data_IF_197076709244
#
_entry.id   IF_197076709244
#
_cell.length_a   1.000
_cell.length_b   1.000
_cell.length_c   1.000
_cell.angle_alpha   90.00
_cell.angle_beta   90.00
_cell.angle_gamma   90.00
#
_symmetry.space_group_name_H-M   'P 1'
#
loop_
_entity.id
_entity.type
_entity.pdbx_description
1 polymer ?
#
# COMPACT_ATOMS: atom_id res chain seq x y z
N UNK A 1 -14.50 29.63 -13.63
CA UNK A 1 -14.83 28.26 -14.32
C UNK A 1 -13.71 27.22 -13.11
N UNK A 2 -14.49 27.36 -12.19
CA UNK A 2 -13.18 26.53 -10.88
C UNK A 2 -13.59 25.22 -10.32
N UNK A 3 -14.18 24.87 -10.84
CA UNK A 3 -15.59 24.11 -9.98
C UNK A 3 -15.02 22.62 -9.94
N UNK A 4 -14.02 21.83 -10.56
CA UNK A 4 -13.43 20.70 -10.71
C UNK A 4 -11.94 20.25 -9.89
N UNK A 5 -11.92 20.88 -8.74
CA UNK A 5 -10.63 20.46 -8.09
C UNK A 5 -11.00 19.78 -6.76
N UNK A 6 -11.78 20.33 -6.09
CA UNK A 6 -12.39 19.88 -4.78
C UNK A 6 -13.84 19.58 -4.75
N UNK A 7 -14.07 18.92 -4.48
CA UNK A 7 -15.72 18.86 -3.71
C UNK A 7 -15.86 19.52 -2.42
N UNK A 8 -16.75 20.37 -2.39
CA UNK A 8 -16.57 21.45 -1.09
C UNK A 8 -17.54 20.83 -0.46
N UNK A 9 -17.59 20.55 0.89
CA UNK A 9 -19.21 20.29 1.28
C UNK A 9 -18.91 21.03 2.78
N UNK A 10 -20.11 20.94 3.70
CA UNK A 10 -19.84 21.54 5.13
C UNK A 10 -20.20 20.37 5.98
N UNK A 11 -19.26 20.34 6.61
CA UNK A 11 -19.23 19.46 8.08
C UNK A 11 -18.89 19.86 9.43
N UNK A 12 -19.87 19.63 10.12
CA UNK A 12 -19.78 20.44 11.86
C UNK A 12 -19.48 21.81 11.62
N UNK A 13 -20.13 22.99 10.64
CA UNK A 13 -19.83 24.09 10.34
C UNK A 13 -18.07 24.44 9.65
N UNK A 14 -17.43 23.50 9.17
CA UNK A 14 -16.31 23.79 8.87
C UNK A 14 -16.47 23.07 7.24
N UNK A 15 -16.09 23.92 6.40
CA UNK A 15 -16.06 24.22 4.34
C UNK A 15 -14.63 23.15 4.03
N UNK A 16 -14.74 21.94 3.80
CA UNK A 16 -14.02 20.66 3.58
C UNK A 16 -13.63 20.36 2.16
N UNK A 17 -12.88 20.35 1.86
CA UNK A 17 -12.53 20.07 0.80
C UNK A 17 -11.99 18.69 -0.10
N UNK A 18 -12.78 18.12 -0.83
CA UNK A 18 -12.04 17.11 -1.12
C UNK A 18 -11.48 17.00 -2.06
N UNK A 19 -10.37 16.46 -2.51
CA UNK A 19 -9.80 15.94 -4.33
C UNK A 19 -10.58 14.92 -4.85
N UNK A 20 -10.84 16.07 -6.13
CA UNK A 20 -11.47 14.61 -7.16
C UNK A 20 -11.02 13.47 -7.44
N UNK A 21 -8.98 13.52 -7.84
CA UNK A 21 -9.05 11.94 -7.67
C UNK A 21 -9.10 10.85 -6.79
N UNK A 22 -9.60 11.57 -5.24
CA UNK A 22 -10.04 10.54 -4.59
C UNK A 22 -11.17 10.11 -4.97
N UNK A 23 -12.06 10.42 -5.07
CA UNK A 23 -13.42 9.93 -5.35
C UNK A 23 -13.12 8.66 -6.70
N UNK A 24 -12.69 9.01 -7.76
CA UNK A 24 -12.06 8.20 -8.85
C UNK A 24 -11.25 7.13 -8.05
N UNK A 25 -10.41 7.40 -7.30
CA UNK A 25 -9.42 6.21 -6.56
C UNK A 25 -10.46 5.20 -6.04
N UNK A 26 -11.84 6.03 -5.01
CA UNK A 26 -12.94 4.66 -4.60
C UNK A 26 -13.48 3.99 -5.16
N UNK A 27 -14.11 4.70 -7.36
CA UNK A 27 -14.40 3.66 -7.91
C UNK A 27 -13.78 2.75 -8.02
N UNK A 28 -12.20 2.69 -8.59
CA UNK A 28 -11.44 2.05 -9.06
C UNK A 28 -11.18 0.80 -8.14
N UNK A 29 -11.43 1.42 -6.35
CA UNK A 29 -10.77 0.18 -5.73
C UNK A 29 -12.34 -0.34 -5.05
N UNK A 30 -13.68 -0.12 -5.64
CA UNK A 30 -14.45 -0.94 -6.01
C UNK A 30 -14.42 -2.01 -7.08
N UNK A 31 -14.28 -1.48 -7.88
CA UNK A 31 -13.51 -2.09 -9.28
C UNK A 31 -13.12 -3.14 -9.02
N UNK A 32 -11.40 -3.01 -7.92
CA UNK A 32 -10.77 -3.98 -7.69
C UNK A 32 -11.13 -5.26 -6.75
N UNK A 33 -12.39 -4.75 -5.83
CA UNK A 33 -12.80 -5.55 -4.98
C UNK A 33 -14.13 -6.34 -6.11
N UNK A 34 -14.57 -6.22 -6.73
CA UNK A 34 -15.35 -7.42 -8.12
C UNK A 34 -14.94 -7.33 -8.99
N UNK A 35 -13.06 -7.26 -9.66
CA UNK A 35 -12.82 -8.00 -10.10
C UNK A 35 -12.19 -9.18 -9.03
N UNK A 36 -11.72 -8.79 -8.28
CA UNK A 36 -11.29 -10.17 -6.65
C UNK A 36 -12.24 -10.62 -6.71
N UNK A 37 -13.21 -10.80 -6.88
CA UNK A 37 -14.53 -11.60 -6.55
C UNK A 37 -14.63 -12.73 -7.98
N UNK A 38 -14.73 -11.97 -8.62
CA UNK A 38 -14.85 -12.61 -10.28
C UNK A 38 -13.37 -13.48 -10.54
N UNK A 39 -12.19 -12.62 -10.33
CA UNK A 39 -10.49 -14.16 -11.00
C UNK A 39 -10.53 -15.10 -9.99
N UNK A 40 -10.89 -14.75 -8.50
CA UNK A 40 -10.17 -15.52 -7.49
C UNK A 40 -10.66 -17.00 -8.00
N UNK A 41 -12.43 -17.39 -7.72
CA UNK A 41 -12.37 -18.50 -8.53
C UNK A 41 -12.10 -18.87 -9.18
N UNK A 42 -11.91 -18.35 -10.54
CA UNK A 42 -11.53 -19.03 -11.16
C UNK A 42 -10.22 -19.28 -11.78
N UNK A 43 -9.23 -18.66 -10.90
CA UNK A 43 -7.94 -18.76 -10.61
C UNK A 43 -7.11 -20.29 -10.06
N UNK A 44 -8.30 -20.25 -8.65
CA UNK A 44 -8.11 -21.61 -7.75
C UNK A 44 -7.83 -22.90 -8.40
N UNK A 45 -8.58 -23.35 -9.44
CA UNK A 45 -8.32 -24.56 -9.77
C UNK A 45 -6.89 -24.48 -10.99
N UNK A 46 -6.59 -23.21 -11.27
CA UNK A 46 -5.20 -23.20 -12.13
C UNK A 46 -3.66 -23.55 -10.87
N UNK A 47 -3.86 -22.36 -9.89
CA UNK A 47 -3.48 -22.78 -8.64
C UNK A 47 -2.30 -24.38 -8.07
N UNK A 48 -4.14 -25.26 -8.19
CA UNK A 48 -3.98 -26.19 -7.36
C UNK A 48 -3.38 -27.72 -8.85
N UNK A 49 -3.58 -26.65 -10.17
CA UNK A 49 -2.77 -27.85 -11.14
C UNK A 49 -1.47 -27.51 -11.28
N UNK A 50 -1.13 -26.47 -10.90
CA UNK A 50 0.28 -26.03 -10.80
C UNK A 50 0.99 -26.94 -9.59
N UNK A 51 0.67 -27.42 -8.94
CA UNK A 51 0.72 -27.55 -7.63
C UNK A 51 1.74 -26.94 -6.53
N UNK A 52 0.59 -25.30 -6.58
CA UNK A 52 0.58 -24.39 -5.70
C UNK A 52 -0.30 -24.72 -4.46
N UNK A 53 -0.29 -25.00 -3.88
CA UNK A 53 -1.19 -25.44 -3.02
C UNK A 53 -0.86 -25.82 -1.67
N UNK A 54 -1.21 -25.53 -0.54
CA UNK A 54 -1.08 -25.97 0.78
C UNK A 54 -2.60 -26.94 1.35
N UNK A 55 -2.18 -27.75 3.03
CA UNK A 55 -3.28 -28.28 2.98
C UNK A 55 -3.74 -27.90 4.32
N UNK A 56 -4.80 -27.53 4.39
CA UNK A 56 -5.45 -26.28 5.89
C UNK A 56 -5.26 -27.37 6.84
N UNK A 57 -4.51 -27.37 8.13
CA UNK A 57 -3.59 -28.29 8.86
C UNK A 57 -4.76 -28.26 10.05
N UNK A 58 -5.46 -26.98 10.00
CA UNK A 58 -6.25 -26.95 11.39
C UNK A 58 -7.61 -27.79 11.02
N UNK A 59 -8.49 -28.15 9.89
CA UNK A 59 -9.19 -29.09 9.53
C UNK A 59 -9.09 -30.63 9.27
N UNK A 60 -10.23 -31.33 9.94
CA UNK A 60 -9.86 -32.88 9.97
C UNK A 60 -9.95 -33.19 8.67
N UNK A 61 -10.70 -32.42 7.45
CA UNK A 61 -10.98 -32.43 6.19
C UNK A 61 -9.64 -33.12 5.29
N UNK A 62 -8.49 -31.93 5.66
CA UNK A 62 -7.60 -31.53 5.20
C UNK A 62 -7.54 -31.01 3.39
N UNK A 63 -8.75 -29.91 3.50
CA UNK A 63 -8.40 -29.78 2.01
C UNK A 63 -7.24 -29.16 1.30
N UNK A 64 -7.12 -29.39 0.02
CA UNK A 64 -6.06 -28.91 -0.73
C UNK A 64 -6.54 -27.01 -0.63
N UNK A 65 -5.76 -26.04 -0.53
CA UNK A 65 -5.99 -24.71 -0.71
C UNK A 65 -5.18 -23.58 -1.46
N UNK A 66 -5.34 -23.04 -2.83
CA UNK A 66 -4.61 -22.59 -3.55
C UNK A 66 -3.39 -21.49 -2.54
N UNK A 67 -2.35 -22.32 -2.59
CA UNK A 67 -1.18 -20.99 -2.12
C UNK A 67 -0.82 -20.12 -2.96
N UNK A 68 0.13 -19.02 -1.92
CA UNK A 68 0.51 -17.97 -2.94
C UNK A 68 -0.61 -16.56 -3.48
N UNK A 69 -1.54 -17.03 -3.52
CA UNK A 69 -2.78 -16.54 -3.81
C UNK A 69 -2.96 -14.95 -3.67
N UNK A 70 -2.01 -14.10 -2.85
CA UNK A 70 -1.48 -13.02 -2.55
C UNK A 70 -1.76 -12.21 -3.79
N UNK A 71 -0.35 -13.18 -4.97
CA UNK A 71 -0.03 -12.57 -6.41
C UNK A 71 -1.21 -12.06 -7.04
N UNK A 72 -2.15 -12.74 -7.09
CA UNK A 72 -3.69 -12.54 -7.80
C UNK A 72 -4.24 -11.16 -7.71
N UNK A 73 -3.94 -11.16 -6.03
CA UNK A 73 -4.86 -9.75 -5.44
C UNK A 73 -4.04 -8.15 -5.66
N UNK A 74 -2.42 -8.79 -5.79
CA UNK A 74 -1.64 -7.96 -5.78
C UNK A 74 -1.57 -7.21 -7.12
N UNK A 75 -1.45 -8.27 -8.25
CA UNK A 75 -1.80 -7.89 -9.29
C UNK A 75 -3.04 -6.89 -9.84
N UNK A 76 -4.21 -7.28 -9.31
CA UNK A 76 -5.55 -6.41 -9.37
C UNK A 76 -5.06 -5.10 -8.70
N UNK A 77 -4.19 -4.87 -7.43
CA UNK A 77 -3.91 -3.63 -6.51
C UNK A 77 -2.91 -3.02 -7.71
N UNK A 78 -2.04 -3.47 -8.49
CA UNK A 78 -1.19 -2.84 -9.19
C UNK A 78 -2.11 -2.33 -10.34
N UNK A 79 -2.74 -3.32 -10.98
CA UNK A 79 -3.73 -2.71 -12.24
C UNK A 79 -4.70 -1.71 -11.97
N UNK A 80 -4.95 -1.55 -10.69
CA UNK A 80 -5.86 -0.71 -9.96
C UNK A 80 -5.20 0.99 -9.90
N UNK A 81 -3.73 0.75 -9.42
CA UNK A 81 -2.76 1.96 -9.30
C UNK A 81 -2.31 2.32 -11.07
N UNK A 82 -2.37 1.47 -11.51
CA UNK A 82 -2.04 1.66 -13.42
C UNK A 82 -2.98 2.77 -13.70
N UNK A 83 -4.10 2.05 -13.76
CA UNK A 83 -5.33 2.71 -13.87
C UNK A 83 -5.25 4.58 -13.34
N UNK A 84 -5.05 4.31 -12.22
CA UNK A 84 -5.18 5.51 -11.41
C UNK A 84 -3.90 6.77 -11.63
N UNK A 85 -2.99 5.96 -12.12
CA UNK A 85 -1.45 7.36 -12.70
C UNK A 85 -2.03 8.38 -13.37
N UNK A 86 -2.98 8.40 -14.33
CA UNK A 86 -3.35 9.56 -14.62
C UNK A 86 -4.08 10.87 -14.33
N UNK A 87 -5.17 10.15 -13.40
CA UNK A 87 -6.18 10.83 -12.43
C UNK A 87 -5.38 11.50 -11.55
N UNK A 88 -4.66 11.75 -10.95
CA UNK A 88 -4.00 12.97 -10.58
C UNK A 88 -3.25 14.12 -11.09
N UNK A 89 -2.83 13.46 -12.27
CA UNK A 89 -2.61 14.56 -12.88
C UNK A 89 -3.13 14.99 -14.02
N UNK A 90 -4.65 14.62 -14.58
CA UNK A 90 -5.31 15.13 -15.75
C UNK A 90 -5.00 16.01 -15.94
N UNK A 91 -5.04 17.45 -15.44
CA UNK A 91 -5.14 18.95 -15.58
C UNK A 91 -4.02 19.24 -16.01
N UNK A 92 -2.57 18.56 -15.77
CA UNK A 92 -1.43 18.96 -16.29
C UNK A 92 -1.21 18.12 -17.60
N UNK A 93 -2.19 17.53 -18.21
CA UNK A 93 -2.38 17.39 -19.50
C UNK A 93 -3.21 17.81 -20.37
N UNK A 94 -4.01 18.35 -19.81
CA UNK A 94 -4.63 19.89 -20.29
C UNK A 94 -3.67 20.51 -21.20
N UNK A 95 -3.92 21.02 -22.35
CA UNK A 95 -3.47 21.88 -23.66
C UNK A 95 -3.41 23.19 -23.10
N UNK A 96 -4.75 23.60 -21.82
CA UNK A 96 -5.12 24.99 -21.25
C UNK A 96 -4.92 25.49 -20.43
N UNK A 97 -3.41 24.62 -19.55
CA UNK A 97 -3.13 25.05 -18.71
C UNK A 97 -1.66 25.03 -18.33
N UNK A 98 -1.15 26.14 -18.32
CA UNK A 98 0.60 26.96 -18.38
C UNK A 98 0.63 26.00 -17.31
N UNK A 99 1.95 25.51 -17.09
CA UNK A 99 2.52 24.78 -15.97
C UNK A 99 3.30 23.79 -16.05
N UNK A 100 4.61 23.56 -14.98
CA UNK A 100 5.50 22.49 -15.47
C UNK A 100 4.81 21.12 -15.05
N UNK A 101 4.79 20.06 -15.51
CA UNK A 101 4.51 18.76 -14.91
C UNK A 101 4.92 18.65 -13.58
N UNK A 102 4.23 17.93 -12.38
CA UNK A 102 4.81 18.06 -10.99
C UNK A 102 5.56 16.38 -11.16
N UNK A 103 7.07 16.78 -11.68
CA UNK A 103 7.53 15.48 -11.86
C UNK A 103 8.10 15.17 -10.07
N UNK A 104 7.78 15.22 -9.85
CA UNK A 104 8.44 14.81 -8.05
C UNK A 104 7.31 13.69 -7.27
N UNK A 105 5.78 14.18 -7.25
CA UNK A 105 4.77 13.33 -6.84
C UNK A 105 5.23 12.63 -7.99
N UNK A 106 4.84 12.45 -9.49
CA UNK A 106 4.88 11.52 -10.43
C UNK A 106 6.13 10.37 -10.23
N UNK A 107 7.49 11.16 -9.79
CA UNK A 107 8.12 9.76 -9.70
C UNK A 107 7.84 9.41 -8.26
N UNK A 108 7.62 9.76 -6.95
CA UNK A 108 7.13 9.40 -5.70
C UNK A 108 6.22 8.02 -5.51
N UNK A 109 4.86 8.55 -6.76
CA UNK A 109 3.91 7.34 -7.54
C UNK A 109 4.33 6.23 -7.44
N UNK A 110 5.32 6.11 -9.11
CA UNK A 110 6.11 5.36 -9.82
C UNK A 110 7.06 4.84 -8.92
N UNK A 111 7.81 5.11 -8.24
CA UNK A 111 8.42 4.38 -6.94
C UNK A 111 7.86 3.35 -6.02
N UNK A 112 6.66 4.26 -5.57
CA UNK A 112 6.18 3.68 -4.64
C UNK A 112 5.63 2.38 -5.24
N UNK A 113 4.97 2.03 -6.44
CA UNK A 113 4.52 1.66 -7.22
C UNK A 113 5.81 -0.25 -7.18
N UNK A 114 6.95 0.67 -7.86
CA UNK A 114 8.17 -0.32 -8.20
C UNK A 114 8.46 -0.61 -7.22
N UNK A 115 8.66 -0.40 -5.72
CA UNK A 115 9.12 -0.92 -5.00
C UNK A 115 7.95 -2.04 -4.35
N UNK A 116 6.38 -1.69 -4.49
CA UNK A 116 5.18 -2.73 -4.02
C UNK A 116 5.56 -3.96 -5.39
N UNK A 117 5.70 -3.91 -6.20
CA UNK A 117 5.47 -4.88 -7.69
C UNK A 117 6.68 -5.56 -6.95
N UNK A 118 8.18 -5.17 -6.78
CA UNK A 118 9.19 -5.55 -6.78
C UNK A 118 8.96 -6.99 -5.41
N UNK A 119 8.12 -6.21 -4.39
CA UNK A 119 7.73 -7.32 -3.48
C UNK A 119 6.99 -8.32 -3.42
N UNK A 120 5.99 -8.09 -4.25
CA UNK A 120 4.58 -8.97 -4.55
C UNK A 120 5.37 -10.28 -5.58
N UNK A 121 6.34 -9.48 -6.58
CA UNK A 121 7.01 -10.53 -7.38
C UNK A 121 8.05 -11.03 -6.64
N UNK A 122 8.66 -10.73 -5.27
CA UNK A 122 9.52 -11.38 -4.49
C UNK A 122 8.82 -12.04 -3.86
N UNK A 123 7.97 -12.07 -3.12
CA UNK A 123 6.90 -12.87 -2.35
C UNK A 123 6.61 -13.92 -2.74
N UNK A 124 5.88 -13.77 -3.98
CA UNK A 124 5.40 -15.01 -4.69
C UNK A 124 6.85 -15.64 -5.23
N UNK A 125 7.71 -15.57 -5.60
CA UNK A 125 9.08 -16.31 -5.76
C UNK A 125 9.21 -16.84 -4.66
N UNK A 126 9.62 -16.78 -3.47
CA UNK A 126 9.55 -16.79 -1.87
C UNK A 126 8.59 -18.03 -1.73
N UNK A 127 7.54 -18.07 -2.22
CA UNK A 127 6.45 -19.33 -2.11
C UNK A 127 6.75 -20.08 -2.79
N UNK A 128 7.34 -20.02 -4.27
CA UNK A 128 7.49 -20.67 -4.96
C UNK A 128 8.96 -21.63 -4.84
N UNK A 129 9.18 -20.79 -4.32
CA UNK A 129 10.99 -21.58 -4.62
C UNK A 129 11.48 -21.88 -3.25
N UNK A 130 10.67 -21.90 -2.01
CA UNK A 130 10.83 -22.29 -0.53
C UNK A 130 12.59 -21.71 0.01
N UNK A 131 12.33 -20.28 -0.14
CA UNK A 131 13.72 -19.49 -0.31
C UNK A 131 14.05 -19.53 1.17
N UNK A 132 15.04 -19.92 1.48
CA UNK A 132 15.87 -19.57 3.14
C UNK A 132 15.65 -18.30 3.77
N UNK A 133 15.40 -18.45 4.93
CA UNK A 133 15.35 -17.77 6.16
C UNK A 133 16.04 -15.90 5.73
N UNK A 134 17.36 -16.15 5.37
CA UNK A 134 18.23 -15.32 4.92
C UNK A 134 17.40 -14.12 3.92
N UNK A 135 17.25 -14.88 2.84
CA UNK A 135 16.68 -14.52 1.67
C UNK A 135 15.65 -13.52 1.98
N UNK A 136 14.76 -13.93 3.33
CA UNK A 136 13.78 -13.35 3.25
C UNK A 136 14.17 -11.98 3.63
N UNK A 137 14.91 -11.69 4.65
CA UNK A 137 15.63 -10.26 5.11
C UNK A 137 16.36 -9.61 4.04
N UNK A 138 16.74 -10.29 2.73
CA UNK A 138 17.35 -9.14 1.80
C UNK A 138 16.84 -9.24 1.02
N UNK A 139 15.56 -9.61 0.76
CA UNK A 139 14.80 -9.52 -0.31
C UNK A 139 13.78 -8.16 -0.32
N UNK A 140 13.15 -8.03 1.17
CA UNK A 140 12.41 -6.53 1.79
C UNK A 140 13.70 -5.59 1.12
N UNK A 141 14.95 -5.72 1.54
CA UNK A 141 15.91 -4.40 1.57
C UNK A 141 15.86 -4.26 0.20
N UNK A 142 16.16 -4.85 -1.00
CA UNK A 142 16.36 -4.82 -2.36
C UNK A 142 14.91 -3.80 -3.08
N UNK A 143 13.98 -4.43 -2.72
CA UNK A 143 12.73 -3.82 -3.04
C UNK A 143 12.26 -2.56 -2.53
N UNK A 144 12.90 -2.04 -0.76
CA UNK A 144 13.05 -0.99 -0.61
C UNK A 144 13.41 0.38 -1.23
N UNK A 145 14.93 -0.18 -2.15
CA UNK A 145 15.35 0.71 -2.69
C UNK A 145 14.97 2.11 -3.50
N UNK A 146 14.42 1.37 -4.31
CA UNK A 146 12.97 2.73 -5.08
C UNK A 146 12.82 3.77 -4.20
N UNK A 147 12.17 3.34 -3.31
CA UNK A 147 11.81 4.36 -1.92
C UNK A 147 12.47 4.87 -1.46
N UNK A 148 13.89 4.34 -1.20
CA UNK A 148 15.23 4.94 -0.63
C UNK A 148 15.37 5.88 -1.27
N UNK A 149 15.78 5.64 -2.67
CA UNK A 149 16.28 6.84 -3.61
C UNK A 149 15.61 8.05 -4.27
N UNK A 150 14.17 7.49 -3.87
CA UNK A 150 13.27 8.51 -3.95
C UNK A 150 12.95 10.16 -2.50
N UNK A 151 13.01 9.19 -1.50
CA UNK A 151 13.32 9.93 -0.24
C UNK A 151 14.35 10.63 0.00
N UNK A 152 15.42 9.88 -0.89
CA UNK A 152 17.11 11.37 -0.79
C UNK A 152 16.81 12.22 -1.54
N UNK A 153 16.08 12.26 -3.11
CA UNK A 153 15.91 13.16 -3.83
C UNK A 153 14.91 14.31 -3.53
N UNK A 154 13.83 13.42 -2.70
CA UNK A 154 13.00 14.91 -2.97
C UNK A 154 12.90 15.58 -1.33
N UNK A 155 12.93 14.53 -0.77
CA UNK A 155 12.53 14.93 0.82
C UNK A 155 14.07 14.89 1.57
N UNK A 156 15.03 14.24 1.72
CA UNK A 156 16.74 14.05 2.39
C UNK A 156 16.38 14.71 3.79
N UNK A 157 14.93 14.38 4.44
CA UNK A 157 14.81 15.09 5.97
C UNK A 157 15.45 13.70 6.90
N UNK A 158 16.45 13.82 7.35
CA UNK A 158 16.83 12.78 8.36
C UNK A 158 16.69 13.01 9.56
N UNK A 159 16.24 14.18 9.96
CA UNK A 159 15.35 14.78 11.92
C UNK A 159 14.58 13.65 11.93
N UNK A 160 14.56 13.03 12.83
CA UNK A 160 13.64 12.62 13.68
C UNK A 160 13.05 13.14 15.27
N UNK A 161 11.61 13.06 15.24
CA UNK A 161 10.83 13.51 16.38
C UNK A 161 11.14 12.84 17.33
N UNK A 162 11.68 13.05 18.39
CA UNK A 162 11.66 12.59 19.75
C UNK A 162 10.74 12.07 20.68
N UNK A 163 10.24 11.08 20.78
CA UNK A 163 8.87 10.15 21.88
C UNK A 163 9.63 11.14 22.92
N UNK A 164 8.25 11.39 24.16
CA UNK A 164 8.47 12.56 25.04
C UNK A 164 9.48 11.96 25.87
N UNK A 165 9.16 10.02 26.21
CA UNK A 165 10.17 9.75 27.29
C UNK A 165 12.04 10.01 27.69
N UNK A 166 12.56 10.32 26.05
CA UNK A 166 13.65 10.39 25.77
C UNK A 166 14.16 11.90 25.11
N UNK A 167 13.03 12.60 25.28
CA UNK A 167 13.39 14.20 25.08
C UNK A 167 14.31 14.46 26.18
N UNK A 168 13.91 14.27 27.77
CA UNK A 168 15.23 15.16 28.50
C UNK A 168 16.31 14.78 28.10
N UNK A 169 16.82 13.46 27.89
CA UNK A 169 18.35 13.64 27.46
C UNK A 169 18.69 13.88 26.10
N UNK A 170 17.66 13.92 25.19
CA UNK A 170 18.60 13.74 23.51
C UNK A 170 17.98 15.10 22.91
N UNK A 171 17.09 15.82 23.40
CA UNK A 171 16.22 16.98 22.86
C UNK A 171 14.88 16.59 22.19
N UNK A 172 14.26 17.49 21.49
CA UNK A 172 13.19 17.41 21.22
C UNK A 172 12.78 16.77 19.78
N UNK A 173 14.21 16.88 18.96
CA UNK A 173 14.64 16.31 17.78
C UNK A 173 15.78 16.22 17.66
N UNK A 174 15.90 14.85 16.66
CA UNK A 174 17.74 13.95 16.35
C UNK A 174 17.67 14.00 14.99
N UNK A 175 18.59 14.64 14.38
CA UNK A 175 19.03 14.13 12.75
C UNK A 175 19.80 13.19 13.62
N UNK A 176 19.53 11.96 12.68
CA UNK A 176 20.28 10.72 12.69
C UNK A 176 21.42 10.47 11.42
N UNK A 177 20.88 11.10 10.33
CA UNK A 177 21.93 11.04 8.81
C UNK A 177 21.48 9.83 8.50
N UNK A 178 22.71 8.93 8.13
CA UNK A 178 22.42 7.51 7.52
C UNK A 178 21.64 6.33 7.82
N UNK A 179 21.65 6.52 9.18
CA UNK A 179 20.62 5.56 10.22
C UNK A 179 19.28 5.70 9.67
N UNK A 180 18.54 7.05 9.53
CA UNK A 180 17.30 6.82 8.78
C UNK A 180 16.67 6.10 7.49
N UNK A 181 18.41 6.21 6.66
CA UNK A 181 17.73 5.33 5.95
C UNK A 181 18.03 3.68 6.33
N UNK A 182 19.02 3.57 6.72
CA UNK A 182 18.81 1.65 7.09
C UNK A 182 17.55 1.70 7.86
N UNK A 183 16.68 2.88 9.01
CA UNK A 183 15.91 2.33 9.70
C UNK A 183 14.67 2.55 8.65
N UNK A 184 14.54 2.97 7.73
CA UNK A 184 13.51 2.91 6.09
C UNK A 184 13.53 0.87 5.65
N UNK A 185 14.86 1.05 5.88
CA UNK A 185 15.33 -0.07 4.84
C UNK A 185 14.41 -1.70 5.83
N UNK A 186 14.84 -0.96 7.51
CA UNK A 186 14.63 -2.32 8.09
C UNK A 186 13.15 -2.00 8.65
N UNK A 187 12.26 -0.99 8.36
CA UNK A 187 11.15 -0.88 8.41
C UNK A 187 10.16 -1.78 7.22
N UNK A 188 10.90 -1.59 6.06
CA UNK A 188 10.14 -2.73 5.40
C UNK A 188 10.25 -3.82 4.90
N UNK A 189 11.58 -4.57 6.13
CA UNK A 189 11.68 -5.49 6.18
C UNK A 189 10.90 -5.78 7.39
N UNK A 190 11.08 -5.29 8.33
CA UNK A 190 9.94 -5.24 9.65
C UNK A 190 8.35 -6.10 9.44
N UNK A 191 7.86 -5.07 8.58
CA UNK A 191 6.07 -5.46 8.08
C UNK A 191 6.17 -6.06 7.30
N UNK A 192 7.13 -6.65 6.45
CA UNK A 192 6.52 -7.79 5.73
C UNK A 192 6.45 -9.25 6.58
N UNK A 193 7.72 -9.44 7.09
CA UNK A 193 8.44 -10.55 8.38
C UNK A 193 7.10 -10.39 9.41
N UNK A 194 6.62 -9.44 9.97
CA UNK A 194 5.90 -9.37 11.36
C UNK A 194 3.88 -10.08 10.79
N UNK A 195 3.97 -9.52 9.76
CA UNK A 195 2.50 -10.03 9.21
C UNK A 195 2.86 -11.39 9.14
N UNK A 196 3.81 -11.97 8.41
CA UNK A 196 3.72 -13.56 8.03
C UNK A 196 4.84 -14.16 9.28
N UNK A 197 4.78 -13.70 10.42
CA UNK A 197 4.86 -14.69 11.51
C UNK A 197 3.54 -14.26 12.33
N UNK A 198 2.84 -13.61 12.16
CA UNK A 198 1.17 -14.02 12.93
C UNK A 198 0.60 -14.32 11.98
N UNK A 199 0.53 -15.62 11.65
CA UNK A 199 -0.28 -16.23 10.83
C UNK A 199 -0.36 -17.89 10.85
N UNK A 200 -1.42 -18.63 10.13
CA UNK A 200 -1.64 -20.23 10.25
C UNK A 200 -2.93 -20.18 10.37
N UNK A 201 -4.08 -18.97 10.87
CA UNK A 201 -5.37 -19.15 11.27
C UNK A 201 -6.32 -18.20 9.82
N UNK A 202 -7.10 -19.43 9.61
CA UNK A 202 -7.81 -18.97 8.19
C UNK A 202 -8.33 -17.60 8.48
N UNK A 203 -7.79 -16.50 7.46
CA UNK A 203 -8.24 -15.31 7.22
C UNK A 203 -7.59 -13.89 8.53
N UNK A 204 -6.40 -14.75 9.25
CA UNK A 204 -5.98 -14.08 10.00
C UNK A 204 -4.92 -12.68 9.49
N UNK A 205 -3.94 -13.10 8.94
CA UNK A 205 -3.26 -11.98 7.75
C UNK A 205 -3.81 -11.51 6.81
N UNK A 206 -4.94 -11.65 6.32
CA UNK A 206 -6.13 -10.63 5.41
C UNK A 206 -6.59 -9.85 6.12
N UNK A 207 -7.30 -10.27 7.57
CA UNK A 207 -7.86 -9.67 8.48
C UNK A 207 -7.03 -8.84 9.16
N UNK A 208 -5.83 -8.86 9.70
CA UNK A 208 -5.25 -7.69 10.40
C UNK A 208 -4.94 -6.45 9.59
N UNK A 209 -4.14 -6.96 8.38
CA UNK A 209 -4.21 -6.48 7.29
C UNK A 209 -4.56 -5.12 6.65
N UNK A 210 -6.18 -5.53 6.54
CA UNK A 210 -7.37 -4.84 6.88
C UNK A 210 -7.68 -3.49 7.99
N UNK A 211 -7.40 -4.41 8.71
CA UNK A 211 -7.21 -3.52 10.52
C UNK A 211 -6.69 -2.09 9.96
N UNK A 212 -5.05 -2.92 9.67
CA UNK A 212 -4.20 -1.44 9.75
C UNK A 212 -4.47 -0.52 8.75
N UNK A 213 -4.79 -1.40 7.83
CA UNK A 213 -5.19 -0.29 5.99
C UNK A 213 -6.52 0.71 6.21
N UNK A 214 -7.26 0.36 6.86
CA UNK A 214 -8.54 1.06 7.61
C UNK A 214 -8.08 2.22 8.47
N UNK A 215 -7.26 1.62 9.51
CA UNK A 215 -7.07 2.39 10.34
C UNK A 215 -5.99 4.15 9.76
N UNK A 216 -5.31 3.45 8.90
CA UNK A 216 -4.91 3.99 7.68
C UNK A 216 -5.25 5.34 7.33
N UNK A 217 -6.73 4.39 6.71
CA UNK A 217 -7.38 5.65 5.52
C UNK A 217 -8.15 6.36 6.93
N UNK A 218 -8.53 5.82 7.93
CA UNK A 218 -9.35 7.04 8.81
C UNK A 218 -8.06 8.16 9.31
N UNK A 219 -7.16 8.00 9.54
CA UNK A 219 -6.17 8.53 10.04
C UNK A 219 -6.24 9.45 8.96
N UNK A 220 -5.96 9.37 7.72
CA UNK A 220 -5.38 10.21 6.52
C UNK A 220 -6.66 11.19 5.97
N UNK A 221 -7.69 10.82 6.65
CA UNK A 221 -8.85 11.33 6.35
C UNK A 221 -9.24 12.29 7.51
N UNK A 222 -9.04 12.02 9.17
CA UNK A 222 -9.01 12.67 9.69
C UNK A 222 -8.34 13.83 9.71
N UNK A 223 -6.91 13.59 9.56
CA UNK A 223 -6.19 14.78 9.18
C UNK A 223 -6.45 15.78 8.09
N UNK A 224 -6.98 15.25 7.03
CA UNK A 224 -7.38 16.10 6.08
C UNK A 224 -8.63 17.29 6.42
N UNK A 225 -9.44 16.14 6.99
CA UNK A 225 -10.58 16.91 7.65
C UNK A 225 -10.44 17.75 8.45
N UNK A 226 -9.06 17.30 9.14
CA UNK A 226 -8.62 18.76 10.43
C UNK A 226 -8.32 19.98 10.08
N UNK A 227 -8.25 19.93 8.58
CA UNK A 227 -7.34 20.89 7.66
C UNK A 227 -5.77 21.56 7.66
N UNK A 228 -5.45 20.10 8.33
CA UNK A 228 -3.62 19.96 8.03
C UNK A 228 -3.64 19.16 6.74
N UNK A 229 -3.90 20.16 5.92
CA UNK A 229 -3.75 19.04 4.50
C UNK A 229 -2.23 19.62 4.36
N UNK A 230 -1.75 17.81 3.92
CA UNK A 230 -0.28 17.68 3.84
C UNK A 230 -0.92 16.58 2.49
N UNK A 231 -0.17 17.10 1.38
CA UNK A 231 -0.15 15.93 0.46
C UNK A 231 0.24 14.64 0.24
N UNK A 232 0.74 14.21 1.29
CA UNK A 232 1.32 12.55 2.00
C UNK A 232 0.36 11.89 2.37
N UNK A 233 -0.78 12.76 2.95
CA UNK A 233 -2.02 12.02 3.35
C UNK A 233 -2.91 11.42 2.37
N UNK A 234 -3.09 12.28 1.38
CA UNK A 234 -4.16 12.26 0.09
C UNK A 234 -2.92 11.30 -0.74
N UNK A 235 -1.50 11.18 -0.97
CA UNK A 235 -0.67 10.63 -1.33
C UNK A 235 -0.83 8.89 -0.67
N UNK A 236 -0.93 9.11 0.44
CA UNK A 236 -1.34 7.74 0.81
C UNK A 236 -2.44 6.89 0.79
N UNK A 237 -3.68 7.69 0.65
CA UNK A 237 -5.12 7.24 0.65
C UNK A 237 -4.96 6.94 -0.88
N UNK A 238 -4.19 7.40 -1.99
CA UNK A 238 -3.87 6.72 -3.42
C UNK A 238 -3.51 5.43 -3.45
N UNK A 239 -2.89 4.85 -2.44
CA UNK A 239 -2.14 3.49 -2.30
C UNK A 239 -3.30 2.76 -1.56
N UNK A 240 -4.22 3.28 -0.45
CA UNK A 240 -4.61 2.34 0.61
C UNK A 240 -5.74 1.74 0.43
N UNK A 241 -6.61 3.07 -0.69
CA UNK A 241 -7.65 2.55 -1.19
C UNK A 241 -8.10 1.46 -1.64
N UNK A 242 -7.32 1.63 -2.74
CA UNK A 242 -7.12 0.20 -4.41
C UNK A 242 -6.36 -1.15 -3.16
N UNK A 243 -5.51 -1.25 -2.27
CA UNK A 243 -5.35 -1.88 -1.48
C UNK A 243 -6.36 -2.21 -0.49
N UNK A 244 -7.07 -2.00 0.27
CA UNK A 244 -8.32 -2.21 0.67
C UNK A 244 -9.20 -3.26 -0.35
N UNK A 245 -9.65 -2.36 -1.54
CA UNK A 245 -10.73 -2.67 -2.46
C UNK A 245 -10.09 -4.46 -2.95
N UNK A 246 -9.28 -4.57 -3.24
CA UNK A 246 -8.33 -6.07 -4.10
C UNK A 246 -8.16 -6.65 -2.33
N UNK A 247 -7.65 -6.27 -1.31
CA UNK A 247 -7.64 -7.20 0.37
C UNK A 247 -9.05 -7.58 0.49
N UNK A 248 -10.00 -6.62 0.53
CA UNK A 248 -11.43 -7.30 0.76
C UNK A 248 -12.11 -8.21 -0.08
N UNK A 249 -11.27 -8.26 -1.66
CA UNK A 249 -12.01 -10.01 -2.65
C UNK A 249 -11.32 -10.66 -1.75
N UNK A 250 -9.84 -10.98 -1.89
CA UNK A 250 -9.08 -12.09 -0.68
C UNK A 250 -9.66 -12.70 0.07
N UNK A 251 -10.21 -11.74 1.30
CA UNK A 251 -10.60 -11.74 2.67
C UNK A 251 -11.85 -12.68 2.82
N UNK A 252 -12.99 -12.52 1.22
CA UNK A 252 -13.91 -13.18 1.04
C UNK A 252 -13.57 -14.42 1.04
N UNK A 253 -12.61 -15.00 0.26
CA UNK A 253 -12.63 -16.27 0.17
C UNK A 253 -11.41 -16.89 1.08
N UNK A 254 -10.57 -16.22 1.49
CA UNK A 254 -9.69 -16.54 2.64
C UNK A 254 -10.37 -17.29 4.15
N UNK A 255 -11.00 -16.62 4.46
CA UNK A 255 -12.05 -16.85 6.20
C UNK A 255 -12.64 -18.13 5.86
#
# INVERSE_FOLDING_TARGET
MSTLHCFEFSVLGRTVSLPVPLFVNVAISIGAFYAGRSLIPKMKPMFINANLYGIDMNKKSKPKIPEAFGVVTGCIFLVSLFLFIPVPFLRNFSATIQGDFPHDKFVEFIAAMLSICCMILLGFADDVLNLRWRDKLYLPTIASLPLLMVYYTNFNSTTVILPKLVRPLLGHSLDIGALYYVFMGMLAVFCTNAINILAGINGLEVCQSLIIAGSIVLFNVAEILSGLHSDAHEFSLYIMLPYIGATLALWRYNR
#
